data_IF_021000499455
#
_entry.id   IF_021000499455
#
_cell.length_a   1.000
_cell.length_b   1.000
_cell.length_c   1.000
_cell.angle_alpha   90.00
_cell.angle_beta   90.00
_cell.angle_gamma   90.00
#
_symmetry.space_group_name_H-M   'P 1'
#
loop_
_entity.id
_entity.type
_entity.pdbx_description
1 polymer ?
#
# COMPACT_ATOMS: atom_id res chain seq x y z
N UNK A 1 -11.21 25.77 -10.15
CA UNK A 1 -12.59 25.49 -9.53
C UNK A 1 -12.49 23.90 -9.16
N UNK A 2 -12.21 23.62 -7.95
CA UNK A 2 -12.17 22.34 -7.59
C UNK A 2 -13.63 21.85 -7.53
N UNK A 3 -14.35 21.03 -8.23
CA UNK A 3 -15.63 20.09 -8.46
C UNK A 3 -15.74 19.14 -7.12
N UNK A 4 -16.33 19.95 -5.97
CA UNK A 4 -16.30 19.06 -4.84
C UNK A 4 -17.07 18.18 -5.23
N UNK A 5 -16.82 16.48 -4.41
CA UNK A 5 -17.82 15.30 -4.53
C UNK A 5 -18.80 15.21 -3.55
N UNK A 6 -20.20 14.93 -3.43
CA UNK A 6 -20.82 14.74 -2.66
C UNK A 6 -20.68 13.79 -2.05
N UNK A 7 -19.72 13.65 -0.99
CA UNK A 7 -19.26 12.18 0.24
C UNK A 7 -17.58 11.80 -0.62
N UNK A 8 -16.92 12.63 -0.44
CA UNK A 8 -15.45 12.32 -0.59
C UNK A 8 -15.06 11.98 0.53
N UNK A 9 -13.72 11.53 0.98
CA UNK A 9 -12.64 10.81 1.10
C UNK A 9 -12.20 11.52 2.34
N UNK A 10 -12.36 13.01 2.38
CA UNK A 10 -12.03 13.85 3.61
C UNK A 10 -12.57 14.32 4.55
N UNK A 11 -14.26 13.51 4.18
CA UNK A 11 -14.90 13.30 5.45
C UNK A 11 -14.38 12.42 6.64
N UNK A 12 -13.64 11.27 6.00
CA UNK A 12 -12.90 10.16 6.65
C UNK A 12 -11.55 10.80 7.06
N UNK A 13 -10.83 11.50 6.56
CA UNK A 13 -9.51 12.27 6.97
C UNK A 13 -9.74 13.06 8.05
N UNK A 14 -10.79 14.03 8.42
CA UNK A 14 -11.24 14.63 9.48
C UNK A 14 -11.67 14.02 10.53
N UNK A 15 -11.89 12.86 10.57
CA UNK A 15 -12.21 12.04 12.08
C UNK A 15 -11.08 11.04 12.78
N UNK A 16 -9.70 11.70 11.36
CA UNK A 16 -8.51 10.75 11.60
C UNK A 16 -7.71 11.77 12.19
N UNK A 17 -7.42 12.78 11.34
CA UNK A 17 -6.44 14.05 11.77
C UNK A 17 -6.48 14.28 13.07
N UNK A 18 -6.96 14.41 14.13
CA UNK A 18 -6.87 14.76 15.18
C UNK A 18 -6.07 13.88 15.95
N UNK A 19 -6.02 12.87 15.28
CA UNK A 19 -5.05 11.34 16.20
C UNK A 19 -3.94 11.39 15.31
N UNK A 20 -3.41 12.23 14.50
CA UNK A 20 -1.92 11.83 13.83
C UNK A 20 -1.26 13.09 14.29
N UNK A 21 -0.29 12.45 14.65
CA UNK A 21 0.98 13.54 15.30
C UNK A 21 1.60 14.51 14.38
N UNK A 22 1.84 15.46 14.26
CA UNK A 22 2.34 16.73 13.65
C UNK A 22 4.06 16.22 13.22
N UNK A 23 4.49 15.07 14.26
CA UNK A 23 5.69 15.04 13.62
C UNK A 23 5.68 13.49 12.64
N UNK A 24 4.77 13.29 12.22
CA UNK A 24 4.45 12.41 11.07
C UNK A 24 4.11 12.72 9.84
N UNK A 25 3.28 13.75 9.95
CA UNK A 25 2.15 14.72 8.97
C UNK A 25 2.11 16.14 9.74
N UNK A 26 2.69 16.49 8.41
CA UNK A 26 3.26 18.34 9.14
C UNK A 26 1.59 19.04 7.85
N UNK A 27 1.35 20.29 7.96
CA UNK A 27 -0.02 20.89 7.83
C UNK A 27 0.57 20.94 6.22
N UNK A 28 1.66 21.43 5.74
CA UNK A 28 1.55 21.53 4.17
C UNK A 28 1.00 19.93 3.71
N UNK A 29 1.40 18.70 4.10
CA UNK A 29 1.53 17.64 3.96
C UNK A 29 -0.14 17.37 4.05
N UNK A 30 -0.68 17.57 4.92
CA UNK A 30 -2.21 17.50 4.67
C UNK A 30 -3.25 18.09 4.40
N UNK A 31 -2.56 19.30 4.09
CA UNK A 31 -3.14 20.15 2.93
C UNK A 31 -3.65 19.24 1.54
N UNK A 32 -2.00 19.17 1.03
CA UNK A 32 -2.26 17.90 0.07
C UNK A 32 -2.82 16.48 0.10
N UNK A 33 -2.82 16.06 1.11
CA UNK A 33 -3.54 14.91 1.08
C UNK A 33 -5.27 15.50 1.42
N UNK A 34 -5.79 16.03 1.87
CA UNK A 34 -6.74 16.36 1.68
C UNK A 34 -7.47 16.86 0.34
N UNK A 35 -6.61 17.44 -0.50
CA UNK A 35 -6.61 18.31 -1.57
C UNK A 35 -6.97 16.88 -2.34
N UNK A 36 -6.23 15.69 -2.81
CA UNK A 36 -6.45 14.39 -2.91
C UNK A 36 -7.66 13.63 -2.43
N UNK A 37 -7.90 13.23 -1.55
CA UNK A 37 -9.24 12.95 -0.50
C UNK A 37 -10.08 13.72 -0.97
N UNK A 38 -10.21 15.05 -1.62
CA UNK A 38 -11.30 15.54 -2.20
C UNK A 38 -12.18 15.32 -3.70
N UNK A 39 -11.17 14.71 -3.95
CA UNK A 39 -11.16 13.77 -5.55
C UNK A 39 -12.10 12.90 -5.77
N UNK A 40 -12.19 12.06 -4.52
CA UNK A 40 -11.89 10.87 -4.24
C UNK A 40 -13.61 10.17 -3.76
N UNK A 41 -14.26 9.50 -3.89
CA UNK A 41 -15.62 9.43 -3.59
C UNK A 41 -15.27 8.24 -2.08
N UNK A 42 -15.72 8.75 -1.03
CA UNK A 42 -15.68 7.78 0.05
C UNK A 42 -16.03 6.30 0.47
N UNK A 43 -16.89 6.24 -1.03
CA UNK A 43 -17.32 4.73 -0.76
C UNK A 43 -16.13 4.06 -1.76
N UNK A 44 -14.79 4.50 -1.86
CA UNK A 44 -13.78 4.19 -2.70
C UNK A 44 -13.20 2.86 -2.33
N UNK A 45 -13.24 3.03 -0.83
CA UNK A 45 -12.73 2.38 0.16
C UNK A 45 -13.22 2.73 1.35
N UNK A 46 -12.80 1.05 2.61
CA UNK A 46 -12.64 1.08 3.53
C UNK A 46 -11.20 1.36 4.47
N UNK A 47 -10.08 1.08 3.47
CA UNK A 47 -8.94 0.98 3.99
C UNK A 47 -8.07 2.05 3.62
N UNK A 48 -6.85 2.56 4.10
CA UNK A 48 -6.01 3.88 3.77
C UNK A 48 -5.13 4.04 4.63
N UNK A 49 -4.37 4.47 4.25
CA UNK A 49 -2.61 4.78 5.16
C UNK A 49 -2.41 6.24 4.58
N UNK A 50 -0.79 6.20 5.78
CA UNK A 50 -0.53 7.29 5.07
C UNK A 50 1.47 6.28 5.31
N UNK A 51 2.48 6.75 4.33
CA UNK A 51 3.80 6.21 4.85
C UNK A 51 4.62 7.55 4.80
N UNK A 52 5.10 7.40 6.14
CA UNK A 52 5.81 8.59 6.96
C UNK A 52 7.44 8.31 6.37
N UNK A 53 8.22 9.31 6.04
CA UNK A 53 9.85 8.50 6.08
C UNK A 53 9.87 8.47 7.97
N UNK A 54 10.80 7.95 8.54
CA UNK A 54 11.51 8.25 9.90
C UNK A 54 12.55 8.83 9.91
N UNK A 55 13.76 8.36 9.08
CA UNK A 55 15.29 9.31 9.20
C UNK A 55 14.84 10.71 8.77
N UNK A 56 14.06 11.11 8.49
CA UNK A 56 14.36 12.87 7.79
C UNK A 56 13.32 13.45 8.88
N UNK A 57 14.00 14.34 9.28
CA UNK A 57 13.55 16.08 10.49
C UNK A 57 12.01 16.10 9.40
N UNK A 58 11.90 16.03 8.38
CA UNK A 58 10.25 16.62 7.75
C UNK A 58 9.37 15.32 7.74
N UNK A 59 8.48 16.33 8.16
CA UNK A 59 6.96 15.16 9.00
C UNK A 59 6.16 15.11 7.58
N UNK A 60 6.55 14.49 6.71
CA UNK A 60 6.10 13.91 5.16
C UNK A 60 5.31 13.11 5.34
N UNK A 61 4.36 12.24 4.61
CA UNK A 61 4.07 11.20 4.07
C UNK A 61 3.11 11.18 2.85
N UNK A 62 2.92 10.18 2.49
CA UNK A 62 2.27 10.22 1.15
C UNK A 62 0.91 9.18 1.25
N UNK A 63 -0.12 9.27 0.61
CA UNK A 63 -1.49 8.70 0.99
C UNK A 63 -2.04 7.67 -0.18
N UNK A 64 -2.12 6.43 0.91
CA UNK A 64 -2.41 5.47 -0.04
C UNK A 64 -3.88 4.94 0.46
N UNK A 65 -4.28 4.35 -0.73
CA UNK A 65 -5.83 3.63 -0.60
C UNK A 65 -5.68 2.20 -0.91
N UNK A 66 -6.51 1.27 -0.45
CA UNK A 66 -6.83 -0.08 -0.54
C UNK A 66 -8.30 -0.25 -1.06
N UNK A 67 -8.80 -0.98 -2.42
CA UNK A 67 -9.84 -0.94 -2.98
C UNK A 67 -10.21 -2.88 -3.18
N UNK A 68 -10.63 -3.53 -2.26
CA UNK A 68 -10.96 -4.99 -2.58
C UNK A 68 -12.14 -5.62 -3.60
N UNK A 69 -11.52 -7.00 -4.19
CA UNK A 69 -12.57 -7.17 -4.97
C UNK A 69 -14.05 -7.42 -4.38
N UNK A 70 -14.21 -8.00 -3.25
CA UNK A 70 -15.55 -7.90 -2.44
C UNK A 70 -16.21 -7.20 -2.16
N UNK A 71 -15.66 -5.37 -2.46
CA UNK A 71 -15.87 -4.90 -2.12
C UNK A 71 -16.48 -3.59 -2.78
N UNK A 72 -17.69 -2.38 -2.47
CA UNK A 72 -18.21 -1.01 -3.34
C UNK A 72 -17.74 -0.73 -4.04
N UNK A 73 -15.99 -0.48 -3.41
CA UNK A 73 -15.32 0.11 -4.05
C UNK A 73 -14.65 -0.06 -5.63
N UNK A 74 -14.20 -1.46 -6.27
CA UNK A 74 -14.33 -2.13 -7.03
C UNK A 74 -15.46 -1.53 -7.99
N UNK A 75 -17.01 -1.36 -7.78
CA UNK A 75 -18.15 -0.76 -9.02
C UNK A 75 -18.17 0.66 -8.72
N UNK A 76 -17.32 1.73 -8.12
CA UNK A 76 -17.69 2.38 -7.86
C UNK A 76 -16.03 3.17 -8.70
N UNK A 77 -15.02 2.68 -9.00
CA UNK A 77 -13.48 2.93 -10.07
C UNK A 77 -14.55 2.87 -11.36
N UNK A 78 -15.50 1.90 -12.11
CA UNK A 78 -16.23 1.95 -13.66
C UNK A 78 -17.20 3.05 -13.27
N UNK A 79 -18.01 3.53 -12.50
CA UNK A 79 -18.89 4.49 -12.44
C UNK A 79 -18.73 5.96 -13.18
N UNK A 80 -19.61 6.16 -14.08
CA UNK A 80 -19.52 7.41 -14.80
C UNK A 80 -19.43 8.70 -14.13
N UNK A 81 -20.15 8.56 -12.58
CA UNK A 81 -20.13 9.90 -11.89
C UNK A 81 -18.91 10.06 -10.95
N UNK A 82 -17.95 8.91 -10.50
CA UNK A 82 -17.45 8.33 -9.33
C UNK A 82 -16.02 9.35 -9.61
N UNK A 83 -15.60 9.89 -10.68
CA UNK A 83 -14.34 11.05 -11.13
C UNK A 83 -15.27 12.17 -11.90
N UNK A 84 -14.70 13.50 -11.30
CA UNK A 84 -14.94 14.43 -12.91
C UNK A 84 -14.24 14.05 -14.28
N UNK A 85 -14.63 15.23 -14.78
CA UNK A 85 -14.50 14.87 -16.26
C UNK A 85 -12.75 15.46 -16.22
N UNK A 86 -12.37 16.16 -15.53
CA UNK A 86 -10.77 16.74 -15.41
C UNK A 86 -9.87 15.72 -14.83
N UNK A 87 -10.33 14.56 -13.98
CA UNK A 87 -9.70 13.58 -13.33
C UNK A 87 -9.45 12.99 -14.17
N UNK A 88 -10.59 12.72 -15.17
CA UNK A 88 -10.69 11.43 -16.29
C UNK A 88 -9.43 12.35 -17.71
N UNK A 89 -9.40 13.66 -17.47
CA UNK A 89 -8.38 14.17 -19.03
C UNK A 89 -7.03 13.52 -18.62
N UNK A 90 -6.67 13.23 -17.51
CA UNK A 90 -5.43 12.31 -16.93
C UNK A 90 -5.29 10.44 -17.61
N UNK A 91 -4.64 10.25 -18.32
CA UNK A 91 -4.31 8.87 -19.40
C UNK A 91 -4.41 7.75 -17.55
N UNK A 92 -3.77 7.93 -16.90
CA UNK A 92 -3.87 7.18 -16.04
C UNK A 92 -5.04 6.72 -15.51
N UNK A 93 -5.96 8.10 -14.84
CA UNK A 93 -7.25 7.72 -14.27
C UNK A 93 -8.14 6.50 -15.44
N UNK A 94 -8.02 6.89 -16.90
CA UNK A 94 -8.30 6.06 -17.77
C UNK A 94 -7.98 4.34 -17.84
N UNK A 95 -6.80 4.58 -17.34
CA UNK A 95 -6.36 3.01 -17.79
C UNK A 95 -6.75 2.68 -16.57
N UNK A 96 -6.52 3.53 -15.13
CA UNK A 96 -7.07 2.31 -13.63
C UNK A 96 -8.93 1.94 -14.27
N UNK A 97 -9.51 2.82 -14.65
CA UNK A 97 -10.67 2.86 -14.85
C UNK A 97 -10.79 1.11 -15.73
N UNK A 98 -10.11 1.21 -17.27
CA UNK A 98 -9.85 0.32 -18.11
C UNK A 98 -9.96 -1.15 -17.04
N UNK A 99 -8.75 -1.29 -16.35
CA UNK A 99 -8.38 -2.07 -15.38
C UNK A 99 -9.52 -2.42 -14.77
N UNK A 100 -10.05 -1.40 -13.58
CA UNK A 100 -11.75 -2.31 -13.48
C UNK A 100 -12.85 -2.28 -14.02
N UNK A 101 -12.86 -1.97 -15.35
CA UNK A 101 -13.83 -2.86 -16.04
C UNK A 101 -13.44 -4.45 -16.31
N UNK A 102 -12.09 -4.42 -16.80
CA UNK A 102 -11.63 -5.58 -16.87
C UNK A 102 -12.00 -6.43 -15.82
N UNK A 103 -11.54 -5.86 -14.39
CA UNK A 103 -11.62 -6.48 -13.10
C UNK A 103 -12.79 -6.87 -12.95
N UNK A 104 -14.20 -6.03 -12.94
CA UNK A 104 -15.38 -6.71 -13.01
C UNK A 104 -15.83 -7.75 -13.78
N UNK A 105 -15.29 -8.21 -14.80
CA UNK A 105 -15.55 -9.50 -15.71
C UNK A 105 -15.41 -10.55 -15.80
N UNK A 106 -16.56 -11.69 -15.30
CA UNK A 106 -15.91 -12.82 -15.27
C UNK A 106 -15.74 -13.79 -16.59
N UNK A 107 -15.35 -12.86 -17.47
CA UNK A 107 -14.70 -13.68 -18.60
C UNK A 107 -12.79 -13.11 -18.09
N UNK A 108 -12.47 -11.85 -18.00
CA UNK A 108 -11.66 -12.04 -17.85
C UNK A 108 -10.34 -12.67 -16.45
N UNK A 109 -9.66 -12.90 -16.72
CA UNK A 109 -8.35 -13.39 -15.93
C UNK A 109 -8.07 -12.49 -14.60
N UNK A 110 -8.58 -11.32 -14.70
CA UNK A 110 -8.46 -10.27 -13.53
C UNK A 110 -9.70 -10.83 -12.53
N UNK A 111 -10.26 -11.25 -12.53
CA UNK A 111 -11.39 -11.13 -12.23
C UNK A 111 -11.15 -12.18 -11.10
N UNK A 112 -10.61 -13.71 -10.80
CA UNK A 112 -10.00 -14.14 -10.33
C UNK A 112 -8.51 -14.54 -10.07
N UNK A 113 -8.36 -13.49 -10.25
CA UNK A 113 -6.64 -13.64 -10.13
C UNK A 113 -6.30 -12.19 -8.94
N UNK A 114 -6.68 -11.25 -9.17
CA UNK A 114 -7.02 -9.79 -8.45
C UNK A 114 -7.49 -9.79 -7.30
N UNK A 115 -7.13 -9.91 -6.34
CA UNK A 115 -8.01 -9.47 -4.88
C UNK A 115 -8.20 -8.18 -4.56
N UNK A 116 -7.05 -6.88 -4.89
CA UNK A 116 -7.21 -6.21 -4.76
C UNK A 116 -6.39 -4.88 -5.42
N UNK A 117 -6.66 -3.78 -5.53
CA UNK A 117 -5.60 -2.83 -6.10
C UNK A 117 -5.36 -1.46 -5.05
N UNK A 118 -4.20 -0.88 -4.85
CA UNK A 118 -3.77 -0.08 -4.31
C UNK A 118 -3.30 1.09 -5.08
N UNK A 119 -3.75 2.42 -4.40
CA UNK A 119 -3.70 3.70 -5.70
C UNK A 119 -2.66 4.26 -3.96
N UNK A 120 -1.31 4.86 -4.87
CA UNK A 120 -0.93 5.20 -3.83
C UNK A 120 -0.14 6.46 -4.24
N UNK A 121 -0.09 7.59 -3.75
CA UNK A 121 -0.16 9.01 -4.11
C UNK A 121 1.16 9.64 -2.85
N UNK A 122 2.24 9.70 -4.26
CA UNK A 122 3.63 10.85 -3.38
C UNK A 122 3.29 12.43 -3.46
N UNK A 123 2.89 12.92 -1.92
CA UNK A 123 2.50 14.03 -1.56
C UNK A 123 3.29 14.96 -1.55
N UNK A 124 4.54 14.78 -2.20
CA UNK A 124 5.45 15.56 -2.04
C UNK A 124 5.66 16.61 -3.00
N UNK A 125 5.30 17.96 -2.27
CA UNK A 125 5.27 19.15 -3.11
C UNK A 125 3.95 19.69 -3.53
N UNK A 126 3.33 21.26 -4.10
CA UNK A 126 2.36 21.06 -4.59
C UNK A 126 1.60 20.60 -5.42
N UNK A 127 0.13 20.52 -5.35
CA UNK A 127 -0.53 19.91 -6.51
C UNK A 127 -1.10 20.58 -7.10
N UNK A 128 -0.27 21.18 -8.33
CA UNK A 128 -0.42 22.01 -9.40
C UNK A 128 -1.28 21.26 -10.76
N UNK A 129 -1.64 19.83 -10.60
CA UNK A 129 -2.07 19.10 -11.31
C UNK A 129 -2.80 17.80 -10.78
N UNK A 130 -3.64 17.16 -12.21
CA UNK A 130 -4.62 16.05 -11.44
C UNK A 130 -3.50 15.10 -10.52
N UNK A 131 -3.84 14.25 -9.83
CA UNK A 131 -2.67 13.25 -9.19
C UNK A 131 -2.32 12.26 -9.61
N UNK A 132 -1.36 11.69 -9.78
CA UNK A 132 -1.40 10.47 -10.69
C UNK A 132 -0.88 9.89 -9.69
N UNK A 133 -1.65 8.23 -9.37
CA UNK A 133 -1.36 7.11 -7.83
C UNK A 133 -0.31 6.26 -9.26
N UNK A 134 0.91 6.25 -8.30
CA UNK A 134 1.30 4.68 -8.40
C UNK A 134 0.12 3.40 -8.34
N UNK A 135 0.64 2.59 -9.19
CA UNK A 135 -0.88 1.61 -9.10
C UNK A 135 -0.27 0.17 -8.70
N UNK A 136 -0.93 -0.42 -7.92
CA UNK A 136 -0.62 -2.11 -7.21
C UNK A 136 -1.82 -3.08 -7.16
N UNK A 137 -1.35 -4.30 -7.90
CA UNK A 137 -2.43 -5.63 -7.43
C UNK A 137 -2.23 -6.55 -6.83
N UNK A 138 -3.03 -7.00 -5.60
CA UNK A 138 -2.89 -7.98 -5.41
C UNK A 138 -3.21 -9.28 -5.32
N UNK A 139 -2.22 -10.27 -5.30
CA UNK A 139 -3.25 -11.43 -6.14
C UNK A 139 -2.43 -12.16 -5.01
N UNK A 140 -3.26 -13.29 -4.54
CA UNK A 140 -2.75 -14.81 -3.45
C UNK A 140 -2.18 -16.28 -4.65
N UNK A 141 -2.58 -15.92 -6.07
CA UNK A 141 -2.06 -17.02 -6.69
C UNK A 141 -0.70 -16.46 -7.78
N UNK A 142 -0.36 -15.79 -7.21
CA UNK A 142 1.10 -16.04 -7.97
C UNK A 142 2.18 -16.41 -7.47
N UNK A 143 2.84 -17.83 -7.61
CA UNK A 143 3.79 -18.63 -6.95
C UNK A 143 4.56 -19.30 -8.08
N UNK A 144 5.90 -19.83 -8.05
CA UNK A 144 6.29 -20.75 -8.28
C UNK A 144 5.87 -22.06 -9.21
N UNK A 145 6.00 -22.49 -10.52
CA UNK A 145 5.22 -23.34 -10.90
C UNK A 145 6.07 -24.49 -10.34
N UNK A 146 4.38 -25.33 -10.66
CA UNK A 146 4.98 -27.18 -11.00
C UNK A 146 5.13 -27.19 -12.61
N UNK A 147 5.60 -28.07 -13.08
CA UNK A 147 6.26 -27.96 -14.35
C UNK A 147 4.81 -28.35 -15.29
N UNK A 148 3.90 -28.36 -15.41
CA UNK A 148 2.90 -28.66 -16.20
C UNK A 148 1.71 -27.65 -16.78
N UNK A 149 2.09 -26.35 -16.08
CA UNK A 149 1.08 -25.33 -17.08
C UNK A 149 1.99 -24.26 -17.54
N UNK A 150 1.52 -24.10 -18.96
CA UNK A 150 2.45 -23.36 -19.85
C UNK A 150 2.10 -21.63 -19.22
N UNK A 151 3.38 -21.09 -18.65
CA UNK A 151 2.87 -19.26 -18.44
C UNK A 151 1.14 -18.93 -17.78
N UNK A 152 0.85 -19.76 -16.82
CA UNK A 152 0.03 -19.40 -16.08
C UNK A 152 0.00 -17.63 -15.80
N UNK A 153 1.02 -17.20 -15.60
CA UNK A 153 0.88 -15.64 -14.93
C UNK A 153 1.12 -14.98 -16.08
N UNK A 154 0.98 -15.44 -17.39
CA UNK A 154 0.61 -14.37 -18.51
C UNK A 154 0.10 -13.30 -18.54
N UNK A 155 -1.36 -13.45 -17.54
CA UNK A 155 -2.41 -12.35 -17.41
C UNK A 155 -1.42 -11.09 -16.72
N UNK A 156 -0.39 -11.05 -15.81
CA UNK A 156 0.41 -10.12 -15.20
C UNK A 156 1.03 -8.70 -16.01
N UNK A 157 1.32 -9.88 -17.13
CA UNK A 157 2.13 -8.81 -18.13
C UNK A 157 1.11 -8.51 -19.38
N UNK A 158 0.58 -9.50 -19.75
CA UNK A 158 -0.68 -9.10 -21.35
C UNK A 158 -1.69 -8.49 -20.87
N UNK A 159 -2.41 -8.58 -19.65
CA UNK A 159 -3.69 -8.19 -19.51
C UNK A 159 -3.32 -6.61 -18.05
N UNK A 160 -3.05 -7.48 -16.78
CA UNK A 160 -2.90 -6.28 -15.75
C UNK A 160 -1.95 -4.93 -16.16
N UNK A 161 -0.66 -5.47 -16.06
CA UNK A 161 0.07 -4.43 -16.51
C UNK A 161 -0.30 -3.51 -17.91
N UNK A 162 -0.49 -4.05 -19.02
CA UNK A 162 -0.97 -3.63 -20.22
C UNK A 162 -2.46 -2.58 -20.15
N UNK A 163 -3.15 -2.84 -19.51
CA UNK A 163 -4.37 -2.04 -18.78
C UNK A 163 -3.45 -0.67 -18.42
N UNK A 164 -2.91 -1.40 -17.06
CA UNK A 164 -2.02 -0.01 -16.15
C UNK A 164 -1.84 1.15 -17.12
N UNK A 165 -1.20 0.42 -17.70
CA UNK A 165 0.41 1.47 -18.29
C UNK A 165 -0.35 2.17 -19.55
N UNK A 166 -1.20 1.03 -20.04
CA UNK A 166 -2.04 1.65 -21.52
C UNK A 166 -0.96 1.03 -22.88
N UNK A 167 0.04 0.68 -22.53
CA UNK A 167 0.97 -0.47 -23.95
C UNK A 167 1.80 -1.58 -22.87
N UNK A 168 2.16 -2.38 -23.98
CA UNK A 168 2.84 -4.06 -23.59
C UNK A 168 4.07 -3.19 -22.74
N UNK A 169 4.72 -4.34 -22.07
CA UNK A 169 5.94 -3.91 -21.50
C UNK A 169 7.19 -4.44 -22.68
N UNK A 170 8.30 -3.97 -22.40
CA UNK A 170 9.48 -4.23 -23.67
C UNK A 170 9.28 -5.81 -23.35
N UNK A 171 9.92 -6.60 -24.38
CA UNK A 171 9.92 -7.94 -24.19
C UNK A 171 11.12 -8.49 -23.20
N UNK A 172 11.71 -7.65 -22.82
CA UNK A 172 13.40 -7.88 -22.40
C UNK A 172 12.91 -7.55 -20.88
N UNK A 173 12.31 -6.44 -20.65
CA UNK A 173 11.39 -6.88 -18.82
C UNK A 173 10.77 -7.54 -18.80
N UNK A 174 9.95 -7.80 -19.15
CA UNK A 174 8.35 -9.07 -19.53
C UNK A 174 9.84 -10.46 -19.23
N UNK A 175 10.34 -10.59 -19.83
CA UNK A 175 11.19 -12.14 -20.00
C UNK A 175 11.78 -11.68 -18.83
N UNK A 176 12.69 -10.56 -17.78
CA UNK A 176 13.09 -10.63 -16.42
C UNK A 176 12.24 -10.78 -15.22
N UNK A 177 11.07 -10.10 -15.70
CA UNK A 177 10.30 -10.43 -14.83
C UNK A 177 9.84 -11.93 -14.42
N UNK A 178 9.00 -12.85 -15.79
CA UNK A 178 9.14 -13.90 -15.46
C UNK A 178 10.30 -15.01 -14.82
N UNK A 179 11.66 -14.28 -15.63
CA UNK A 179 12.80 -15.26 -14.77
C UNK A 179 12.60 -15.09 -13.33
N UNK A 180 12.21 -13.65 -12.58
CA UNK A 180 12.10 -13.75 -11.41
C UNK A 180 10.68 -14.41 -10.43
N UNK A 181 10.15 -15.04 -11.08
CA UNK A 181 8.79 -15.68 -10.81
C UNK A 181 8.99 -16.56 -11.26
N UNK A 182 9.90 -17.54 -11.98
CA UNK A 182 9.98 -18.74 -12.18
C UNK A 182 11.21 -19.23 -11.02
N UNK A 183 11.92 -18.18 -10.61
CA UNK A 183 12.87 -18.54 -9.53
C UNK A 183 12.73 -18.39 -8.30
N UNK A 184 11.36 -18.56 -7.70
CA UNK A 184 10.23 -18.10 -6.20
C UNK A 184 10.83 -19.17 -5.70
N UNK A 185 11.24 -19.38 -4.30
CA UNK A 185 10.93 -20.59 -3.71
C UNK A 185 10.02 -21.38 -3.37
N UNK A 186 9.60 -22.39 -3.11
CA UNK A 186 8.68 -23.05 -2.37
C UNK A 186 7.97 -22.56 -1.55
N UNK A 187 6.75 -22.62 -1.62
CA UNK A 187 6.27 -21.50 -0.83
C UNK A 187 5.63 -20.09 -0.40
N UNK A 188 6.94 -19.60 -1.26
CA UNK A 188 6.76 -17.91 -1.77
C UNK A 188 5.92 -17.52 -2.82
N UNK A 189 5.80 -16.59 -2.76
CA UNK A 189 4.44 -15.68 -3.43
C UNK A 189 4.50 -14.45 -3.81
N UNK A 190 4.14 -13.82 -4.91
CA UNK A 190 4.10 -12.22 -5.09
C UNK A 190 2.82 -12.28 -4.64
N UNK A 191 2.84 -11.41 -3.27
CA UNK A 191 1.67 -10.89 -2.95
C UNK A 191 0.80 -9.99 -3.49
N UNK A 192 1.85 -8.71 -4.15
CA UNK A 192 1.40 -7.58 -5.08
C UNK A 192 2.50 -7.15 -6.09
N UNK A 193 1.80 -6.82 -7.25
CA UNK A 193 2.56 -6.29 -8.63
C UNK A 193 2.40 -4.48 -8.49
N UNK A 194 3.46 -3.98 -8.39
CA UNK A 194 3.11 -2.10 -8.80
C UNK A 194 3.81 -1.54 -9.68
N UNK A 195 3.05 -1.12 -10.12
CA UNK A 195 4.14 0.49 -11.42
C UNK A 195 3.87 1.89 -10.78
N UNK A 196 4.62 2.06 -10.96
CA UNK A 196 5.17 3.26 -10.02
C UNK A 196 4.61 4.70 -11.28
N UNK A 197 3.53 4.68 -11.46
CA UNK A 197 2.67 5.21 -13.21
C UNK A 197 2.53 6.78 -12.51
N UNK A 198 3.26 7.60 -11.52
CA UNK A 198 3.39 8.90 -11.07
C UNK A 198 5.04 9.31 -11.52
N UNK A 199 5.94 8.32 -11.48
CA UNK A 199 6.72 8.63 -12.09
C UNK A 199 7.41 8.27 -13.15
N UNK A 200 8.47 8.83 -14.05
CA UNK A 200 8.97 8.48 -15.37
C UNK A 200 10.09 7.52 -14.96
N UNK A 201 9.21 5.63 -14.89
CA UNK A 201 9.78 4.44 -14.80
C UNK A 201 9.28 3.70 -15.14
N UNK A 202 10.00 3.06 -16.40
CA UNK A 202 9.39 1.80 -16.70
C UNK A 202 9.48 0.23 -16.44
N UNK A 203 10.13 0.93 -14.86
CA UNK A 203 10.09 -0.70 -13.72
C UNK A 203 8.99 -1.58 -12.96
N UNK A 204 8.70 -2.72 -13.17
CA UNK A 204 7.83 -3.59 -11.90
C UNK A 204 8.34 -3.86 -11.10
N UNK A 205 7.34 -3.34 -9.88
CA UNK A 205 7.88 -4.06 -8.59
C UNK A 205 7.14 -5.54 -8.82
N UNK A 206 7.46 -5.77 -7.53
CA UNK A 206 6.95 -7.49 -7.12
C UNK A 206 6.90 -7.52 -5.68
N UNK A 207 6.14 -7.79 -4.72
CA UNK A 207 6.18 -7.66 -3.36
C UNK A 207 6.28 -9.17 -2.89
N UNK A 208 7.23 -9.56 -2.36
CA UNK A 208 7.24 -11.22 -1.98
C UNK A 208 6.99 -11.53 -0.33
N UNK A 209 6.02 -12.56 -0.04
CA UNK A 209 5.77 -12.79 0.39
C UNK A 209 5.95 -14.51 1.25
N UNK A 210 6.57 -14.50 2.56
CA UNK A 210 6.61 -15.86 3.17
C UNK A 210 7.84 -16.54 2.93
N UNK A 211 8.78 -15.43 2.31
CA UNK A 211 10.11 -15.80 2.44
C UNK A 211 11.07 -15.56 3.45
N UNK A 212 11.70 -16.82 4.12
CA UNK A 212 12.68 -16.26 5.34
C UNK A 212 14.03 -15.61 4.80
N UNK A 213 14.63 -14.97 6.11
CA UNK A 213 15.83 -13.89 5.43
C UNK A 213 16.48 -14.88 5.19
N UNK A 214 16.90 -16.19 5.12
CA UNK A 214 18.02 -17.13 4.36
C UNK A 214 17.41 -17.29 2.77
N UNK A 215 16.05 -17.61 2.27
CA UNK A 215 16.08 -17.61 1.44
C UNK A 215 16.23 -16.28 0.48
N UNK A 216 15.81 -14.96 1.06
CA UNK A 216 15.84 -13.73 0.81
C UNK A 216 17.57 -13.53 -0.08
N UNK A 217 18.30 -14.25 0.82
CA UNK A 217 19.85 -13.78 0.11
C UNK A 217 20.17 -15.18 -1.01
N UNK A 218 19.42 -16.14 -1.00
CA UNK A 218 19.70 -17.23 -1.75
C UNK A 218 19.01 -16.76 -3.44
N UNK A 219 17.74 -16.36 -3.07
CA UNK A 219 16.46 -16.00 -4.00
C UNK A 219 17.19 -14.95 -5.00
N UNK A 220 17.91 -13.77 -4.11
CA UNK A 220 18.54 -12.78 -4.61
C UNK A 220 20.26 -12.71 -5.47
N UNK A 221 20.55 -13.62 -4.75
CA UNK A 221 22.26 -13.94 -5.28
C UNK A 221 21.91 -15.33 -6.77
N UNK A 222 20.43 -15.97 -6.72
CA UNK A 222 20.04 -16.90 -8.31
C UNK A 222 19.25 -15.92 -8.92
N UNK A 223 18.77 -14.86 -8.75
CA UNK A 223 18.04 -13.93 -10.13
C UNK A 223 19.14 -12.86 -10.61
N UNK A 224 20.56 -13.14 -10.03
CA UNK A 224 21.72 -11.90 -10.35
C UNK A 224 21.44 -10.92 -10.10
N UNK A 225 20.91 -10.18 -8.71
CA UNK A 225 20.65 -9.36 -8.13
C UNK A 225 22.49 -8.40 -8.12
N UNK A 226 22.81 -7.45 -8.08
CA UNK A 226 23.77 -6.60 -8.10
C UNK A 226 24.05 -5.62 -6.73
N UNK A 227 23.08 -6.17 -6.19
CA UNK A 227 23.86 -5.21 -4.35
C UNK A 227 24.77 -6.21 -3.86
N UNK A 228 24.62 -5.58 -2.77
CA UNK A 228 25.94 -6.74 -1.80
C UNK A 228 25.03 -7.58 -0.66
N UNK A 229 25.83 -8.62 -0.62
CA UNK A 229 25.24 -9.91 -0.10
C UNK A 229 25.02 -9.69 1.38
N UNK A 230 26.52 -9.64 1.46
CA UNK A 230 27.21 -9.20 2.92
C UNK A 230 26.52 -8.45 3.79
N UNK A 231 26.74 -7.45 2.96
CA UNK A 231 25.66 -5.96 3.83
C UNK A 231 24.45 -6.55 4.01
N UNK A 232 23.92 -7.23 3.32
CA UNK A 232 22.06 -7.39 3.17
C UNK A 232 22.28 -8.59 3.98
N UNK A 233 22.95 -9.48 4.87
CA UNK A 233 22.47 -10.77 5.27
C UNK A 233 23.30 -10.21 6.81
N UNK A 234 23.64 -9.14 6.96
CA UNK A 234 23.85 -8.70 8.51
C UNK A 234 22.88 -7.85 9.00
N UNK A 235 22.56 -7.19 7.78
CA UNK A 235 21.08 -5.76 8.27
C UNK A 235 19.65 -7.05 8.65
N UNK A 236 19.61 -8.22 7.52
CA UNK A 236 18.57 -9.58 8.00
C UNK A 236 18.63 -9.89 9.13
N UNK A 237 19.85 -9.88 10.36
CA UNK A 237 20.04 -11.20 10.57
C UNK A 237 19.89 -10.08 11.98
N UNK A 238 20.09 -8.42 11.99
CA UNK A 238 19.57 -7.67 12.85
C UNK A 238 18.33 -7.12 12.73
N UNK A 239 17.55 -7.36 11.65
CA UNK A 239 15.96 -6.53 11.73
C UNK A 239 15.36 -8.25 12.21
N UNK A 240 16.05 -9.43 11.56
CA UNK A 240 14.86 -10.43 12.49
C UNK A 240 14.78 -10.58 13.80
N UNK A 241 15.54 -10.39 15.10
CA UNK A 241 15.37 -9.81 16.18
C UNK A 241 14.29 -9.55 16.86
N UNK A 242 13.37 -9.07 15.73
CA UNK A 242 12.91 -7.35 16.77
C UNK A 242 10.93 -8.18 15.49
N UNK A 243 11.72 -8.56 14.67
CA UNK A 243 10.46 -8.53 13.79
C UNK A 243 9.48 -9.99 13.72
N UNK A 244 8.73 -10.10 12.87
CA UNK A 244 8.06 -11.68 12.99
C UNK A 244 8.02 -12.49 11.53
N UNK A 245 8.14 -11.16 11.06
CA UNK A 245 8.00 -11.56 8.91
C UNK A 245 8.99 -10.44 8.25
N UNK A 246 9.53 -10.64 7.51
CA UNK A 246 10.36 -9.63 6.71
C UNK A 246 9.54 -10.19 4.96
N UNK A 247 8.80 -9.00 4.64
CA UNK A 247 8.45 -9.60 2.88
C UNK A 247 9.40 -8.56 2.37
N UNK A 248 9.51 -9.00 1.03
CA UNK A 248 10.81 -8.40 -0.31
C UNK A 248 10.20 -7.81 -1.22
N UNK A 249 10.66 -6.55 -1.23
CA UNK A 249 10.01 -5.84 -2.31
C UNK A 249 11.23 -5.53 -3.50
N UNK A 250 11.29 -6.00 -4.78
CA UNK A 250 12.32 -5.64 -5.85
C UNK A 250 11.72 -4.77 -6.92
N UNK A 251 12.14 -4.10 -7.74
CA UNK A 251 11.93 -3.32 -8.82
C UNK A 251 12.80 -4.20 -9.93
N UNK A 252 11.83 -4.50 -11.14
CA UNK A 252 12.96 -5.21 -12.71
C UNK A 252 12.45 -4.00 -13.28
N UNK A 253 13.54 -3.89 -14.12
CA UNK A 253 13.91 -2.86 -15.41
C UNK A 253 14.67 -3.68 -16.62
N UNK A 254 14.77 -2.80 -17.79
CA UNK A 254 15.54 -3.41 -18.42
C UNK A 254 16.94 -3.85 -18.28
N UNK A 255 17.35 -3.02 -17.21
CA UNK A 255 18.75 -4.08 -17.06
C UNK A 255 18.53 -4.96 -16.04
N UNK A 256 17.57 -5.40 -15.70
CA UNK A 256 17.69 -6.29 -14.36
C UNK A 256 16.60 -6.15 -13.46
N UNK A 257 17.05 -6.83 -12.30
CA UNK A 257 16.54 -6.38 -10.92
C UNK A 257 17.82 -5.28 -10.55
N UNK A 258 16.86 -4.19 -9.90
CA UNK A 258 17.47 -3.03 -9.51
C UNK A 258 18.47 -3.60 -8.14
N UNK A 259 19.41 -2.78 -7.89
CA UNK A 259 20.16 -2.61 -6.53
C UNK A 259 19.42 -1.91 -5.29
N UNK A 260 18.51 -1.81 -5.39
CA UNK A 260 17.47 -1.25 -4.21
C UNK A 260 16.44 -2.25 -4.07
N UNK A 261 16.54 -2.55 -2.74
CA UNK A 261 15.56 -3.38 -2.42
C UNK A 261 14.48 -2.79 -1.23
N UNK A 262 13.16 -3.09 -1.02
CA UNK A 262 12.73 -2.99 0.45
C UNK A 262 12.35 -4.17 1.21
N UNK A 263 12.71 -3.80 2.38
CA UNK A 263 12.30 -5.04 3.54
C UNK A 263 11.12 -4.36 4.66
N UNK A 264 9.99 -4.80 4.26
CA UNK A 264 8.76 -4.87 4.99
C UNK A 264 8.88 -5.43 6.19
N UNK A 265 9.27 -4.86 7.31
CA UNK A 265 9.04 -5.57 8.53
C UNK A 265 7.44 -5.84 9.54
N UNK A 266 7.10 -6.47 9.86
CA UNK A 266 6.11 -6.72 10.05
C UNK A 266 5.93 -7.33 11.96
N UNK A 267 4.72 -6.98 12.76
CA UNK A 267 4.84 -7.04 13.75
C UNK A 267 3.05 -7.68 13.69
N UNK A 268 2.58 -8.70 14.63
CA UNK A 268 1.18 -9.42 14.24
C UNK A 268 0.54 -8.16 15.02
N UNK A 269 0.59 -8.04 16.15
CA UNK A 269 -0.25 -7.39 17.45
C UNK A 269 0.25 -5.62 17.09
N UNK A 270 -0.59 -5.07 17.68
CA UNK A 270 0.00 -3.51 17.75
C UNK A 270 0.28 -3.14 19.16
N UNK A 271 1.48 -1.88 18.74
CA UNK A 271 2.29 -1.72 19.87
C UNK A 271 1.95 -1.57 21.41
N UNK A 272 0.68 -1.69 21.67
CA UNK A 272 -0.27 -1.65 22.98
C UNK A 272 0.25 -3.13 23.55
N UNK A 273 -0.09 -4.03 22.67
CA UNK A 273 0.04 -5.89 23.04
C UNK A 273 1.48 -6.67 22.73
N UNK A 274 2.15 -5.70 21.58
CA UNK A 274 3.43 -6.15 21.63
C UNK A 274 4.92 -5.28 21.67
N UNK A 275 5.52 -5.48 22.62
CA UNK A 275 6.31 -4.72 23.35
C UNK A 275 7.80 -4.92 22.44
N UNK A 276 8.16 -5.82 21.43
CA UNK A 276 9.19 -5.30 20.40
C UNK A 276 8.80 -4.59 19.40
N UNK A 277 7.41 -3.54 19.26
CA UNK A 277 7.49 -2.60 18.34
C UNK A 277 8.58 -1.55 19.09
N UNK A 278 8.16 -1.19 20.52
CA UNK A 278 9.58 -0.65 21.42
C UNK A 278 10.76 -0.39 21.11
N UNK A 279 11.36 -2.33 21.16
CA UNK A 279 12.26 -2.30 20.98
C UNK A 279 13.18 -1.92 19.76
N UNK A 280 12.34 -2.53 18.29
CA UNK A 280 12.66 -2.38 16.92
C UNK A 280 12.61 -0.79 17.10
N UNK A 281 11.88 0.26 17.18
CA UNK A 281 11.94 1.49 17.05
C UNK A 281 13.01 2.22 17.62
N UNK A 282 13.41 1.49 18.86
CA UNK A 282 14.85 1.59 19.78
C UNK A 282 15.72 1.58 19.15
N UNK A 283 16.20 0.06 18.40
CA UNK A 283 16.71 0.09 17.68
C UNK A 283 17.13 1.02 15.69
N UNK A 284 16.06 1.34 15.38
CA UNK A 284 16.20 2.44 14.64
C UNK A 284 16.50 3.68 14.65
N UNK A 285 16.11 4.35 15.91
CA UNK A 285 16.52 5.40 16.48
C UNK A 285 17.66 5.17 16.80
N UNK A 286 18.54 4.35 17.43
CA UNK A 286 20.44 4.01 17.71
C UNK A 286 20.81 4.37 16.27
N UNK A 287 20.30 3.60 15.17
CA UNK A 287 21.11 3.51 13.95
C UNK A 287 20.65 4.75 13.01
N UNK A 288 20.23 6.00 13.76
CA UNK A 288 19.66 6.96 12.42
C UNK A 288 18.86 7.03 12.11
N UNK A 289 17.66 5.65 11.90
CA UNK A 289 16.89 5.81 10.40
C UNK A 289 15.58 5.94 11.31
N UNK A 290 15.45 6.56 12.20
CA UNK A 290 14.36 7.19 13.00
C UNK A 290 14.41 8.24 14.01
N UNK A 291 13.76 9.26 13.90
CA UNK A 291 14.04 10.48 14.82
C UNK A 291 13.19 9.89 15.97
N UNK A 292 13.61 10.14 17.23
CA UNK A 292 12.87 9.81 18.43
C UNK A 292 11.22 10.39 18.62
N UNK A 293 11.28 11.54 18.55
CA UNK A 293 9.81 12.00 18.26
C UNK A 293 8.82 11.55 17.21
N UNK A 294 9.04 10.67 15.94
CA UNK A 294 8.54 10.05 15.15
C UNK A 294 8.32 8.64 16.01
N UNK A 295 9.41 7.88 16.51
CA UNK A 295 9.35 6.89 17.21
C UNK A 295 8.03 6.98 18.28
N UNK A 296 8.18 7.93 19.42
CA UNK A 296 6.72 8.45 20.08
C UNK A 296 5.63 8.69 19.52
N UNK A 297 5.92 9.15 18.38
CA UNK A 297 3.91 9.38 17.50
C UNK A 297 3.91 7.80 16.94
N UNK A 298 4.71 6.89 16.23
CA UNK A 298 3.86 5.98 16.28
C UNK A 298 3.99 4.92 17.04
N UNK A 299 4.23 4.85 18.39
CA UNK A 299 3.31 3.90 19.19
C UNK A 299 2.37 4.39 19.88
N UNK A 300 2.02 5.59 19.92
CA UNK A 300 0.67 6.55 20.13
C UNK A 300 0.22 6.20 19.34
N UNK A 301 0.04 6.11 18.08
CA UNK A 301 -1.02 6.41 16.83
C UNK A 301 -1.73 5.05 16.62
N UNK A 302 -2.13 3.64 17.30
CA UNK A 302 -2.88 3.08 17.07
C UNK A 302 -4.11 3.29 17.81
N UNK A 303 -5.11 3.12 17.84
CA UNK A 303 -6.53 3.38 18.05
C UNK A 303 -7.65 3.53 17.38
N UNK A 304 -9.06 3.98 18.45
CA UNK A 304 -9.83 4.06 17.54
C UNK A 304 -11.01 5.64 17.67
N UNK A 305 -11.28 5.45 16.55
CA UNK A 305 -12.50 6.67 16.62
C UNK A 305 -13.84 6.05 16.25
N UNK A 306 -14.79 6.32 17.57
CA UNK A 306 -16.04 5.95 17.60
C UNK A 306 -17.25 6.55 17.22
N UNK A 307 -18.26 6.52 16.43
CA UNK A 307 -19.30 7.35 16.02
C UNK A 307 -20.17 7.37 17.35
N UNK A 308 -20.09 6.51 17.99
CA UNK A 308 -21.04 7.25 19.54
C UNK A 308 -19.92 8.51 20.13
N UNK A 309 -18.60 8.76 19.95
CA UNK A 309 -18.25 9.75 20.86
C UNK A 309 -17.92 10.98 20.04
N UNK A 310 -18.35 10.74 18.86
CA UNK A 310 -17.94 11.58 17.73
C UNK A 310 -19.38 11.67 16.51
N UNK A 311 -20.73 11.75 17.18
CA UNK A 311 -21.55 12.13 16.52
C UNK A 311 -21.50 13.13 15.70
N UNK A 312 -21.31 14.50 16.41
CA UNK A 312 -21.56 16.09 15.20
C UNK A 312 -20.82 16.02 14.17
N UNK A 313 -19.61 15.21 14.04
CA UNK A 313 -18.65 15.42 13.15
C UNK A 313 -18.88 13.98 12.31
N UNK A 314 -19.30 13.05 12.49
CA UNK A 314 -19.66 11.58 11.62
C UNK A 314 -20.39 11.91 10.58
N UNK A 315 -19.41 11.32 9.11
CA UNK A 315 -20.05 11.62 7.73
C UNK A 315 -21.34 10.67 8.03
N UNK A 316 -22.33 11.99 7.30
CA UNK A 316 -23.99 11.21 7.70
C UNK A 316 -24.75 10.59 7.18
N UNK A 317 -23.71 10.09 5.70
CA UNK A 317 -24.21 8.75 4.88
C UNK A 317 -23.89 7.52 6.33
N UNK A 318 -22.91 7.19 7.02
CA UNK A 318 -22.37 6.79 8.05
C UNK A 318 -23.54 6.47 8.97
N UNK A 319 -23.76 7.48 9.19
CA UNK A 319 -25.08 8.15 10.85
C UNK A 319 -26.29 7.02 10.00
N UNK A 320 -26.98 7.53 8.96
CA UNK A 320 -27.65 7.09 8.31
C UNK A 320 -28.02 5.36 8.37
N UNK A 321 -26.65 4.61 7.75
CA UNK A 321 -26.28 3.72 7.72
C UNK A 321 -26.41 2.70 9.14
N UNK A 322 -26.00 3.36 9.88
CA UNK A 322 -26.00 2.95 11.55
C UNK A 322 -27.07 2.85 12.24
N UNK A 323 -28.23 3.98 12.09
CA UNK A 323 -29.42 3.85 12.23
C UNK A 323 -30.45 3.31 11.50
N UNK A 324 -30.08 3.20 10.29
CA UNK A 324 -31.23 2.10 9.97
C UNK A 324 -31.08 0.60 10.19
N UNK A 325 -29.97 0.11 10.69
CA UNK A 325 -29.32 -1.14 10.89
C UNK A 325 -29.65 -1.50 12.52
N UNK A 326 -30.06 0.15 13.44
CA UNK A 326 -30.31 -0.13 14.74
C UNK A 326 -29.02 -0.33 15.61
N UNK A 327 -29.81 -0.15 16.84
CA UNK A 327 -29.02 0.64 18.11
C UNK A 327 -27.76 -0.40 18.62
N UNK A 328 -27.52 -1.83 18.11
CA UNK A 328 -26.84 -2.49 18.34
C UNK A 328 -25.71 -2.59 16.80
N UNK A 329 -25.45 -1.65 16.37
CA UNK A 329 -24.45 -1.36 15.07
C UNK A 329 -24.49 0.07 15.27
N UNK A 330 -22.37 0.06 15.35
CA UNK A 330 -21.59 1.06 15.15
C UNK A 330 -20.69 1.26 14.15
N UNK A 331 -20.50 2.64 13.74
CA UNK A 331 -19.29 2.79 12.89
C UNK A 331 -18.52 3.14 13.70
N UNK A 332 -16.79 2.10 13.15
CA UNK A 332 -15.47 2.44 13.94
C UNK A 332 -14.43 2.58 13.28
N UNK A 333 -13.34 3.88 13.01
CA UNK A 333 -12.38 3.77 12.31
C UNK A 333 -11.31 3.13 13.39
N UNK A 334 -10.56 1.86 12.83
CA UNK A 334 -9.25 1.66 13.58
C UNK A 334 -8.53 1.87 13.02
N UNK A 335 -7.47 2.41 13.79
CA UNK A 335 -5.73 2.76 13.93
C UNK A 335 -4.77 2.57 13.59
N UNK A 336 -3.88 1.91 13.04
CA UNK A 336 -2.82 0.91 13.50
C UNK A 336 -1.64 1.09 12.65
N UNK A 337 -0.28 0.53 13.19
CA UNK A 337 0.76 0.48 12.52
C UNK A 337 0.89 -0.99 11.68
N UNK A 338 0.88 -0.64 10.41
CA UNK A 338 1.39 -1.72 9.24
C UNK A 338 2.29 -2.49 9.37
N UNK A 339 3.61 -1.83 8.96
CA UNK A 339 4.56 -2.43 9.07
C UNK A 339 5.56 -1.26 8.60
N UNK A 340 7.19 -1.58 8.92
CA UNK A 340 7.91 -0.34 9.14
C UNK A 340 8.89 -0.80 7.37
N UNK A 341 9.36 -0.46 6.70
CA UNK A 341 9.71 -0.93 5.40
C UNK A 341 11.34 -0.72 5.42
N UNK A 342 12.39 -1.10 5.44
CA UNK A 342 13.97 -0.55 5.66
C UNK A 342 14.16 -0.77 4.44
N UNK A 343 14.92 0.17 3.69
CA UNK A 343 15.21 0.07 2.38
C UNK A 343 16.36 0.48 2.14
N UNK A 344 17.02 -1.28 1.72
CA UNK A 344 18.44 -1.19 1.36
C UNK A 344 19.26 -1.14 -0.13
N UNK A 345 19.94 -0.35 -0.70
CA UNK A 345 20.85 0.12 -1.62
C UNK A 345 22.23 0.16 -0.93
N UNK A 346 23.18 -0.60 -1.69
CA UNK A 346 24.62 -0.86 -1.71
C UNK A 346 25.46 0.54 -1.95
N UNK A 347 26.04 0.96 -0.68
CA UNK A 347 26.84 2.47 -0.90
C UNK A 347 25.92 3.69 -0.62
N UNK A 348 24.49 3.21 -0.54
CA UNK A 348 23.61 4.49 0.28
C UNK A 348 22.93 4.41 1.58
N UNK A 349 22.50 5.44 2.06
CA UNK A 349 22.00 5.75 3.31
C UNK A 349 21.06 4.51 3.22
N UNK A 350 21.08 3.63 3.94
CA UNK A 350 19.73 3.36 4.36
C UNK A 350 18.50 3.88 4.92
N UNK A 351 17.17 3.67 4.28
CA UNK A 351 16.06 4.78 5.07
C UNK A 351 15.15 3.13 5.30
N UNK A 352 14.50 4.38 6.38
CA UNK A 352 13.00 3.37 7.13
C UNK A 352 11.79 4.58 7.15
N UNK A 353 11.10 3.59 6.37
CA UNK A 353 9.68 4.08 6.88
C UNK A 353 8.19 3.59 7.03
N UNK A 354 7.97 4.48 8.00
CA UNK A 354 6.54 3.79 8.70
C UNK A 354 5.28 4.06 7.63
N UNK A 355 4.12 2.34 7.48
CA UNK A 355 2.88 2.60 6.81
C UNK A 355 1.96 2.07 8.19
N UNK A 356 1.38 3.75 8.42
CA UNK A 356 0.03 3.47 9.59
C UNK A 356 -0.89 3.40 8.92
N UNK A 357 -1.91 2.35 9.30
CA UNK A 357 -3.17 2.43 8.12
C UNK A 357 -4.49 2.94 9.12
N UNK A 358 -5.68 3.08 8.40
CA UNK A 358 -6.95 3.26 9.05
C UNK A 358 -7.89 2.37 8.08
N UNK A 359 -8.23 1.64 8.78
CA UNK A 359 -9.86 0.78 8.52
C UNK A 359 -11.43 1.43 9.07
N UNK A 360 -12.23 1.45 8.16
CA UNK A 360 -13.69 1.95 8.24
C UNK A 360 -14.49 0.77 8.41
N UNK A 361 -14.82 -0.03 9.62
CA UNK A 361 -15.70 -0.93 9.83
C UNK A 361 -16.85 -0.80 10.70
N UNK A 362 -18.26 -1.47 10.26
CA UNK A 362 -19.45 -1.07 10.66
C UNK A 362 -19.28 -2.34 11.97
N UNK A 363 -19.50 -2.24 13.34
CA UNK A 363 -19.35 -3.54 14.13
C UNK A 363 -21.02 -3.59 14.85
N UNK A 364 -21.05 -4.85 14.73
CA UNK A 364 -22.74 -5.29 15.42
C UNK A 364 -22.50 -5.62 16.85
N UNK A 365 -23.11 -5.89 17.95
CA UNK A 365 -22.71 -6.34 19.12
C UNK A 365 -23.35 -7.75 18.74
N UNK A 366 -22.16 -8.47 18.98
CA UNK A 366 -22.88 -9.86 19.49
C UNK A 366 -23.73 -10.12 20.52
N UNK A 367 -24.93 -10.34 20.08
CA UNK A 367 -25.73 -10.94 21.09
C UNK A 367 -24.58 -11.53 22.14
N UNK A 368 -24.53 -11.08 23.27
CA UNK A 368 -24.06 -12.28 24.39
C UNK A 368 -25.45 -13.09 24.27
N UNK A 369 -25.55 -14.51 24.22
CA UNK A 369 -26.42 -16.10 24.35
C UNK A 369 -25.56 -17.00 24.76
#
# INVERSE_FOLDING_TARGET
MICTQEHSLTEYLTLVKPYVSSQLIDTESWDNIEAIANLLPSQLTNFFGFECRLGTETAKADFLLCIGAAEVGQKILTSQTAFSDDLLKEPVWRQIRNFANCWQSQTSPLYSNVDNIWLEFDVDGHLDRSPIPSCFFGSQTIHALSSNVSYPHKWVTQTAIQLLRGHSLLPIVEKQLFRCLEALPTHVYVFQVGLMLARQSDMVRICLRSISPAQIIDYLSYIGWSGSIDGLKTLLQELSIYVERIDLDLDIGEAGVAAKIGLECYLTLQPKYEPRWRAFLDYLVKVGLCFPQKQEALLTYPGYVREKNHQNYWPSHLLKLSQFLGQNHENVFMRGLHHIKVVYQSERTIEAKAYCWVTHSLLSKRSEY
#
